data_IF_526171121062
#
_entry.id   IF_526171121062
#
_cell.length_a   1.000
_cell.length_b   1.000
_cell.length_c   1.000
_cell.angle_alpha   90.00
_cell.angle_beta   90.00
_cell.angle_gamma   90.00
#
_symmetry.space_group_name_H-M   'P 1'
#
loop_
_entity.id
_entity.type
_entity.pdbx_description
1 polymer ?
#
# COMPACT_ATOMS: atom_id res chain seq x y z
N UNK A 1 1.79 31.29 -1.24
CA UNK A 1 1.77 30.77 0.05
C UNK A 1 1.73 29.68 0.47
N UNK A 2 3.10 29.26 1.45
CA UNK A 2 3.47 27.99 1.83
C UNK A 2 2.19 26.98 2.85
N UNK A 3 1.75 26.10 2.25
CA UNK A 3 0.63 25.23 3.39
C UNK A 3 2.03 24.84 3.96
N UNK A 4 1.50 24.85 5.51
CA UNK A 4 2.31 24.03 6.54
C UNK A 4 2.23 22.94 6.37
N UNK A 5 2.92 22.10 6.75
CA UNK A 5 3.54 20.92 6.44
C UNK A 5 2.57 20.24 7.49
N UNK A 6 1.83 19.24 7.62
CA UNK A 6 0.92 18.47 8.46
C UNK A 6 1.55 17.36 8.45
N UNK A 7 1.91 16.53 9.86
CA UNK A 7 2.22 15.45 9.73
C UNK A 7 0.39 14.61 9.82
N UNK A 8 0.78 13.46 9.06
CA UNK A 8 -0.73 12.85 9.38
C UNK A 8 -0.21 11.61 10.28
N UNK A 9 -1.40 11.14 10.66
CA UNK A 9 -1.23 9.90 11.36
C UNK A 9 -2.82 9.10 11.75
N UNK A 10 -2.17 7.47 11.20
CA UNK A 10 -3.57 6.86 11.20
C UNK A 10 -3.69 5.92 12.40
N UNK A 11 -4.45 5.51 12.93
CA UNK A 11 -5.22 4.48 13.73
C UNK A 11 -3.84 3.09 13.29
N UNK A 12 -2.99 2.78 14.83
CA UNK A 12 -2.21 1.70 14.50
C UNK A 12 -3.31 0.52 14.87
N UNK A 13 -3.27 -0.33 13.49
CA UNK A 13 -4.09 -2.02 13.87
C UNK A 13 -3.63 -2.40 15.09
N UNK A 14 -4.59 -3.53 15.66
CA UNK A 14 -4.39 -3.93 17.03
C UNK A 14 -3.68 -4.87 16.11
N UNK A 15 -2.47 -5.88 16.78
CA UNK A 15 -1.60 -7.07 16.26
C UNK A 15 -2.73 -7.84 16.91
N UNK A 16 -3.02 -8.59 15.87
CA UNK A 16 -4.10 -10.05 16.02
C UNK A 16 -2.93 -11.54 15.68
N UNK A 17 -3.18 -12.39 16.88
CA UNK A 17 -2.65 -13.72 16.93
C UNK A 17 -2.77 -14.54 15.59
N UNK A 18 -2.53 -14.74 14.51
CA UNK A 18 -3.14 -15.54 13.40
C UNK A 18 -3.25 -17.01 13.94
N UNK A 19 -4.18 -17.91 13.83
CA UNK A 19 -4.58 -19.20 14.34
C UNK A 19 -5.13 -20.02 12.84
N UNK A 20 -4.23 -21.36 12.99
CA UNK A 20 -4.64 -22.82 12.17
C UNK A 20 -6.28 -22.63 12.23
N UNK A 21 -6.85 -23.00 10.90
CA UNK A 21 -8.17 -23.14 11.02
C UNK A 21 -9.03 -21.97 10.36
N UNK A 22 -8.59 -20.68 10.19
CA UNK A 22 -8.64 -19.64 9.85
C UNK A 22 -8.27 -18.94 8.52
N UNK A 23 -9.16 -18.13 7.42
CA UNK A 23 -8.58 -17.58 6.34
C UNK A 23 -8.33 -16.29 6.38
N UNK A 24 -7.17 -15.42 6.82
CA UNK A 24 -7.49 -13.96 6.88
C UNK A 24 -7.14 -13.50 5.14
N UNK A 25 -8.40 -12.57 5.08
CA UNK A 25 -8.06 -11.80 3.97
C UNK A 25 -7.92 -10.60 4.53
N UNK A 26 -7.45 -9.83 3.14
CA UNK A 26 -6.83 -8.71 3.10
C UNK A 26 -7.45 -7.99 2.05
N UNK A 27 -7.99 -6.48 2.11
CA UNK A 27 -8.09 -6.13 0.28
C UNK A 27 -7.78 -4.95 0.41
N UNK A 28 -7.15 -4.31 -0.39
CA UNK A 28 -6.76 -3.74 -0.98
C UNK A 28 -7.16 -3.16 -2.64
N UNK A 29 -7.53 -1.13 -2.16
CA UNK A 29 -7.88 -0.76 -3.29
C UNK A 29 -6.29 0.26 -4.49
N UNK A 30 -6.61 0.05 -5.43
CA UNK A 30 -5.46 0.29 -6.72
C UNK A 30 -5.23 1.57 -6.34
N UNK A 31 -4.42 1.79 -7.88
CA UNK A 31 -4.84 3.08 -8.43
C UNK A 31 -4.32 4.36 -7.71
N UNK A 32 -4.74 4.02 -6.02
CA UNK A 32 -4.21 5.71 -5.57
C UNK A 32 -2.46 6.60 -5.86
N UNK A 33 -1.59 5.65 -6.79
CA UNK A 33 -0.54 6.48 -6.85
C UNK A 33 -0.47 7.61 -8.13
N UNK A 34 -1.76 7.40 -8.69
CA UNK A 34 -2.25 8.22 -9.68
C UNK A 34 -3.28 9.36 -8.88
N UNK A 35 -2.43 10.98 -9.00
CA UNK A 35 -3.14 11.81 -8.36
C UNK A 35 -4.01 12.24 -9.20
N UNK A 36 -4.35 12.02 -10.46
CA UNK A 36 -6.06 12.33 -10.67
C UNK A 36 -7.07 11.15 -10.21
N UNK A 37 -6.43 9.93 -10.43
CA UNK A 37 -7.46 9.01 -9.48
C UNK A 37 -8.06 9.71 -8.42
N UNK A 38 -6.78 9.80 -7.65
CA UNK A 38 -7.44 10.43 -5.96
C UNK A 38 -8.28 11.47 -5.96
N UNK A 39 -8.00 12.55 -7.08
CA UNK A 39 -9.00 13.67 -7.09
C UNK A 39 -10.30 13.84 -7.95
N UNK A 40 -10.78 12.26 -8.64
CA UNK A 40 -11.51 11.96 -9.11
C UNK A 40 -12.24 11.19 -8.66
N UNK A 41 -11.58 9.46 -8.95
CA UNK A 41 -12.30 8.37 -8.62
C UNK A 41 -12.59 7.60 -7.32
N UNK A 42 -10.94 8.31 -6.98
CA UNK A 42 -11.56 7.79 -5.02
C UNK A 42 -12.09 8.93 -4.24
N UNK A 43 -12.05 10.08 -4.53
CA UNK A 43 -12.95 11.06 -4.10
C UNK A 43 -14.50 10.65 -4.08
N UNK A 44 -14.84 10.23 -5.36
CA UNK A 44 -16.05 10.21 -5.28
C UNK A 44 -16.30 8.32 -4.55
N UNK A 45 -15.30 7.57 -4.35
CA UNK A 45 -15.67 5.58 -3.96
C UNK A 45 -15.23 6.24 -2.25
N UNK A 46 -15.02 7.34 -2.05
CA UNK A 46 -14.95 8.11 -0.25
C UNK A 46 -16.56 8.18 0.04
N UNK A 47 -17.07 8.65 -0.74
CA UNK A 47 -19.15 9.21 -0.68
C UNK A 47 -19.89 7.63 -1.04
N UNK A 48 -19.37 6.70 -1.90
CA UNK A 48 -20.07 5.30 -1.53
C UNK A 48 -20.63 4.86 -0.66
N UNK A 49 -22.10 4.28 -0.61
CA UNK A 49 -22.91 3.53 0.46
C UNK A 49 -22.19 2.19 0.44
N UNK A 50 -21.82 1.83 1.48
CA UNK A 50 -21.20 0.45 2.15
C UNK A 50 -19.79 0.70 2.46
N UNK A 51 -19.08 1.72 2.25
CA UNK A 51 -17.59 1.89 2.72
C UNK A 51 -17.89 2.10 4.08
N UNK A 52 -16.68 1.82 4.81
CA UNK A 52 -16.47 0.90 6.15
C UNK A 52 -17.11 -0.17 6.66
N UNK A 53 -17.71 -0.63 5.66
CA UNK A 53 -18.64 -1.85 5.86
C UNK A 53 -17.60 -3.02 6.72
N UNK A 54 -16.50 -2.84 5.74
CA UNK A 54 -15.47 -3.64 5.46
C UNK A 54 -14.28 -3.18 5.82
N UNK A 55 -12.78 -4.15 6.32
CA UNK A 55 -11.62 -3.62 6.23
C UNK A 55 -11.01 -3.58 4.90
N UNK A 56 -10.53 -2.54 4.95
CA UNK A 56 -9.78 -1.77 3.39
C UNK A 56 -8.47 -1.25 3.17
N UNK A 57 -7.59 -1.47 2.92
CA UNK A 57 -6.42 -0.92 2.75
C UNK A 57 -6.46 0.10 1.72
N UNK A 58 -6.44 1.32 1.41
CA UNK A 58 -6.83 2.03 0.54
C UNK A 58 -5.06 2.84 -0.07
N UNK A 59 -4.72 2.24 -1.19
CA UNK A 59 -3.28 2.45 -1.95
C UNK A 59 -3.62 4.48 -2.06
N UNK A 60 -2.68 4.99 -2.22
CA UNK A 60 -2.83 6.68 -2.15
C UNK A 60 -1.05 7.03 -1.93
N UNK A 61 -1.04 8.22 -3.12
CA UNK A 61 0.19 9.21 -3.28
C UNK A 61 0.95 9.78 -2.34
N UNK A 62 1.34 9.74 -1.47
CA UNK A 62 2.09 10.29 -0.36
C UNK A 62 2.80 11.97 -0.77
N UNK A 63 2.75 11.76 -2.16
CA UNK A 63 2.88 13.24 -2.97
C UNK A 63 2.22 14.55 -3.06
N UNK A 64 0.62 13.47 -2.26
CA UNK A 64 -0.68 14.44 -2.30
C UNK A 64 -0.60 15.58 -1.25
N UNK A 65 1.06 15.25 0.19
CA UNK A 65 0.73 16.19 1.03
C UNK A 65 1.33 17.48 0.93
N UNK A 66 2.26 18.00 -0.87
CA UNK A 66 2.51 18.03 -1.71
C UNK A 66 1.97 19.15 -2.24
N UNK A 67 1.22 18.21 -3.40
CA UNK A 67 0.89 18.76 -4.52
C UNK A 67 -0.92 18.72 -4.28
N UNK A 68 -1.58 18.47 -3.15
CA UNK A 68 -2.81 18.79 -3.03
C UNK A 68 -2.78 18.53 -1.36
N UNK A 69 -2.92 18.74 -0.37
CA UNK A 69 -2.40 18.27 0.83
C UNK A 69 -4.00 18.68 1.37
N UNK A 70 -4.93 19.51 0.59
CA UNK A 70 -6.30 19.55 1.11
C UNK A 70 -7.13 18.29 0.43
N UNK A 71 -6.66 17.88 -0.64
CA UNK A 71 -7.35 16.34 -0.70
C UNK A 71 -6.77 15.48 -0.04
N UNK A 72 -5.34 14.71 0.19
CA UNK A 72 -5.30 14.42 1.48
C UNK A 72 -5.89 14.60 2.62
N UNK A 73 -5.92 15.65 3.26
CA UNK A 73 -6.47 15.79 4.57
C UNK A 73 -8.10 15.51 4.52
N UNK A 74 -8.79 15.85 3.29
CA UNK A 74 -10.42 15.30 3.10
C UNK A 74 -10.64 13.70 3.38
N UNK A 75 -9.53 12.98 2.67
CA UNK A 75 -9.45 11.70 2.86
C UNK A 75 -9.06 11.42 4.14
N UNK A 76 -8.04 12.06 5.35
CA UNK A 76 -8.05 11.67 6.47
C UNK A 76 -8.98 11.76 7.58
N UNK A 77 -9.33 12.68 6.97
CA UNK A 77 -11.13 13.35 7.67
C UNK A 77 -12.50 12.37 7.74
N UNK A 78 -12.16 11.55 5.99
CA UNK A 78 -13.30 10.79 6.20
C UNK A 78 -13.00 9.25 6.42
N UNK A 79 -11.88 8.87 7.21
CA UNK A 79 -11.53 7.64 7.23
C UNK A 79 -12.33 7.07 8.10
N UNK A 80 -12.71 5.46 7.93
CA UNK A 80 -13.82 5.38 8.99
C UNK A 80 -13.02 4.02 9.80
N UNK A 81 -13.43 3.50 10.61
CA UNK A 81 -12.29 2.50 11.81
C UNK A 81 -11.69 1.01 10.54
N UNK A 82 -12.48 0.74 9.48
CA UNK A 82 -12.28 -0.01 8.72
C UNK A 82 -11.24 0.53 7.28
N UNK A 83 -10.82 1.40 7.33
CA UNK A 83 -9.97 1.83 6.21
C UNK A 83 -8.83 2.26 6.95
N UNK A 84 -7.74 1.76 6.16
CA UNK A 84 -6.00 2.15 6.08
C UNK A 84 -5.67 2.98 4.66
N UNK A 85 -5.31 4.09 4.98
CA UNK A 85 -4.40 4.76 3.81
C UNK A 85 -2.70 3.80 4.09
N UNK A 86 -2.38 3.48 2.68
CA UNK A 86 -1.16 3.16 2.42
C UNK A 86 -0.58 3.90 1.50
N UNK A 87 0.51 3.55 0.86
CA UNK A 87 1.63 3.95 0.43
C UNK A 87 0.96 3.14 -1.26
N UNK A 88 0.93 3.69 -2.45
CA UNK A 88 0.61 3.60 -3.97
C UNK A 88 2.27 3.04 -3.92
N UNK A 89 1.83 1.98 -5.09
CA UNK A 89 3.23 1.58 -5.82
C UNK A 89 4.03 2.83 -7.02
N UNK A 90 5.46 2.81 -7.05
CA UNK A 90 6.01 2.27 -5.55
C UNK A 90 6.38 3.54 -4.61
N UNK A 91 5.91 3.91 -3.10
CA UNK A 91 6.24 4.25 -2.73
C UNK A 91 5.41 5.81 -2.21
N UNK A 92 6.11 7.49 -2.77
CA UNK A 92 5.42 8.49 -2.20
C UNK A 92 5.04 8.90 -3.65
N UNK A 93 4.50 8.16 -5.14
CA UNK A 93 4.22 8.01 -6.07
C UNK A 93 4.21 7.00 -7.21
N UNK A 94 3.87 6.82 -8.35
CA UNK A 94 3.86 5.46 -8.80
C UNK A 94 5.44 5.57 -9.80
N UNK A 95 6.45 4.90 -9.36
CA UNK A 95 7.24 4.48 -9.72
C UNK A 95 8.12 2.81 -9.86
N UNK A 96 8.74 2.18 -10.55
CA UNK A 96 9.66 1.35 -10.81
C UNK A 96 10.56 1.39 -9.81
N UNK A 97 10.65 1.00 -8.82
CA UNK A 97 11.87 1.13 -8.05
C UNK A 97 13.29 0.16 -8.45
N UNK A 98 12.73 -0.68 -9.02
CA UNK A 98 13.88 -1.50 -9.62
C UNK A 98 14.31 -0.62 -10.79
N UNK A 99 13.69 -0.20 -11.79
CA UNK A 99 14.47 0.49 -13.07
C UNK A 99 14.71 1.92 -12.44
N UNK A 100 14.39 2.79 -11.55
CA UNK A 100 14.51 3.55 -11.29
C UNK A 100 16.21 4.34 -11.31
N UNK A 101 16.44 5.41 -11.84
CA UNK A 101 17.77 6.21 -12.39
C UNK A 101 18.60 5.02 -12.74
N UNK A 102 18.45 4.03 -13.06
CA UNK A 102 19.45 2.68 -13.90
C UNK A 102 20.34 3.43 -14.94
N UNK A 103 19.67 4.31 -15.35
CA UNK A 103 20.47 5.41 -16.37
C UNK A 103 21.21 6.82 -16.16
N UNK A 104 20.78 6.96 -15.16
CA UNK A 104 21.84 8.11 -14.45
C UNK A 104 23.49 7.72 -14.27
N UNK A 105 24.03 8.85 -14.11
CA UNK A 105 25.55 8.85 -14.35
C UNK A 105 26.17 8.44 -12.77
N UNK A 106 24.56 7.93 -12.64
CA UNK A 106 25.77 7.71 -10.49
C UNK A 106 24.16 7.07 -10.38
N UNK A 107 23.80 5.71 -10.45
CA UNK A 107 22.40 5.09 -10.34
C UNK A 107 22.34 4.25 -8.86
N UNK A 108 23.16 4.15 -8.62
CA UNK A 108 23.15 3.85 -6.53
C UNK A 108 22.44 5.13 -5.96
N UNK A 109 23.80 6.39 -5.92
CA UNK A 109 23.21 7.73 -5.08
C UNK A 109 22.31 8.16 -5.49
N UNK A 110 21.66 8.09 -7.04
CA UNK A 110 20.02 8.32 -6.98
C UNK A 110 19.17 7.83 -6.47
N UNK A 111 19.21 6.30 -6.50
CA UNK A 111 18.22 5.22 -5.59
C UNK A 111 18.07 5.50 -4.06
N UNK A 112 19.55 5.84 -3.39
CA UNK A 112 19.58 6.44 -2.19
C UNK A 112 19.01 7.79 -1.79
N UNK A 113 19.21 9.04 -2.54
CA UNK A 113 18.39 10.03 -2.87
C UNK A 113 16.77 9.83 -2.72
N UNK A 114 15.78 9.01 -3.83
CA UNK A 114 14.91 8.52 -3.54
C UNK A 114 14.48 7.57 -2.52
N UNK A 115 15.07 6.58 -2.51
CA UNK A 115 15.27 6.56 -0.35
C UNK A 115 14.76 7.28 0.42
N UNK A 116 15.52 8.39 1.08
CA UNK A 116 15.73 9.36 2.05
C UNK A 116 14.38 10.11 1.80
N UNK A 117 13.99 10.75 0.43
CA UNK A 117 12.82 11.03 0.00
C UNK A 117 11.25 10.96 0.30
N UNK A 118 11.50 9.00 -0.19
CA UNK A 118 10.49 8.40 0.40
C UNK A 118 10.00 7.79 2.06
N UNK A 119 11.37 8.01 2.65
CA UNK A 119 11.17 7.67 4.00
C UNK A 119 10.62 8.81 4.87
N UNK A 120 10.60 9.90 4.42
CA UNK A 120 10.64 11.63 4.85
C UNK A 120 8.88 11.66 4.30
N UNK A 121 8.59 11.37 3.28
CA UNK A 121 7.51 11.54 2.73
C UNK A 121 6.37 10.66 3.18
N UNK A 122 6.50 9.21 3.23
CA UNK A 122 5.58 8.04 3.87
C UNK A 122 5.37 8.63 4.96
N UNK A 123 6.83 8.97 6.50
CA UNK A 123 6.55 9.17 7.18
C UNK A 123 5.64 10.29 7.81
N UNK A 124 5.48 11.31 6.87
CA UNK A 124 4.77 12.60 7.00
C UNK A 124 3.39 12.78 6.76
N UNK A 125 3.29 11.53 6.10
CA UNK A 125 2.37 10.91 5.26
C UNK A 125 1.09 10.24 6.26
N UNK A 126 2.13 9.51 7.16
CA UNK A 126 1.51 8.55 8.30
C UNK A 126 0.96 7.51 7.55
N UNK A 127 1.69 6.90 6.33
CA UNK A 127 1.26 5.74 5.80
C UNK A 127 2.61 4.61 6.65
N UNK A 128 1.90 3.70 6.92
CA UNK A 128 2.13 2.41 8.10
C UNK A 128 2.52 0.91 7.23
N UNK A 129 1.82 1.10 6.04
CA UNK A 129 1.61 -0.11 4.83
C UNK A 129 1.76 0.51 3.56
N UNK A 130 2.69 -0.36 2.69
CA UNK A 130 2.80 0.36 0.85
C UNK A 130 2.23 -1.12 0.18
N UNK A 131 2.22 -0.79 -1.11
CA UNK A 131 2.53 -1.63 -2.28
C UNK A 131 3.68 -1.52 -3.56
N UNK A 132 4.53 -2.38 -3.79
CA UNK A 132 5.71 -2.16 -4.43
C UNK A 132 5.62 -3.20 -5.64
N UNK A 133 5.67 -2.45 -6.99
CA UNK A 133 5.53 -3.08 -8.13
C UNK A 133 7.43 -3.44 -8.61
N UNK A 134 7.60 -4.35 -9.35
CA UNK A 134 8.59 -4.58 -10.32
C UNK A 134 10.15 -4.78 -9.55
N UNK A 135 9.40 -5.82 -8.45
CA UNK A 135 10.63 -6.49 -7.08
C UNK A 135 11.57 -7.58 -7.84
N UNK A 136 11.84 -7.32 -8.90
CA UNK A 136 13.09 -8.50 -9.64
C UNK A 136 14.57 -7.91 -9.29
N UNK A 137 14.70 -6.80 -8.88
CA UNK A 137 16.10 -6.84 -8.18
C UNK A 137 15.84 -6.84 -6.98
N UNK A 138 16.06 -8.00 -6.06
CA UNK A 138 16.15 -8.65 -4.84
C UNK A 138 16.32 -7.73 -3.99
N UNK A 139 18.37 -6.95 -4.09
CA UNK A 139 18.72 -6.18 -3.05
C UNK A 139 18.25 -4.86 -3.00
N UNK A 140 18.08 -4.44 -4.05
CA UNK A 140 17.65 -3.13 -4.16
C UNK A 140 15.86 -3.19 -3.19
N UNK A 141 15.48 -3.68 -3.92
CA UNK A 141 13.96 -4.03 -2.92
C UNK A 141 13.65 -4.31 -1.39
N UNK A 142 14.89 -5.34 -0.89
CA UNK A 142 15.46 -5.42 0.63
C UNK A 142 15.87 -4.35 1.07
N UNK A 143 16.60 -3.58 -0.01
CA UNK A 143 17.14 -2.21 0.91
C UNK A 143 16.07 -1.41 0.95
N UNK A 144 14.82 -1.11 0.14
CA UNK A 144 13.29 -0.59 0.71
C UNK A 144 12.47 -0.72 1.68
N UNK A 145 12.64 -2.13 1.85
CA UNK A 145 12.00 -2.79 3.13
C UNK A 145 12.92 -1.94 4.10
N UNK A 146 14.21 -2.37 4.24
CA UNK A 146 14.93 -2.13 5.61
C UNK A 146 14.92 -0.30 5.70
N UNK A 147 14.58 0.30 4.67
CA UNK A 147 14.99 1.90 5.15
C UNK A 147 13.50 2.68 4.88
N UNK A 148 12.56 2.16 4.19
CA UNK A 148 10.85 3.07 4.23
C UNK A 148 10.10 3.08 5.49
N UNK A 149 10.62 2.43 6.72
CA UNK A 149 9.90 3.16 7.77
C UNK A 149 8.60 2.08 7.39
N UNK A 150 7.82 1.35 6.47
CA UNK A 150 6.48 0.41 6.47
C UNK A 150 7.05 -0.78 7.74
N UNK A 151 5.76 -1.18 8.09
CA UNK A 151 5.60 -2.49 8.57
C UNK A 151 5.15 -3.75 7.86
N UNK A 152 4.81 -3.06 6.85
CA UNK A 152 4.00 -4.27 5.79
C UNK A 152 4.34 -3.50 4.77
N UNK A 153 4.51 -4.72 3.43
CA UNK A 153 4.42 -3.94 2.12
C UNK A 153 3.87 -5.45 0.86
N UNK A 154 3.05 -5.10 0.36
CA UNK A 154 2.09 -5.85 -0.71
C UNK A 154 3.28 -6.09 -2.06
N UNK A 155 3.57 -7.23 -2.21
CA UNK A 155 4.79 -7.10 -3.49
C UNK A 155 3.73 -7.78 -4.55
N UNK A 156 4.25 -6.49 -5.68
CA UNK A 156 2.89 -6.55 -6.97
C UNK A 156 3.62 -8.24 -7.74
N UNK A 157 5.33 -8.44 -7.81
CA UNK A 157 5.19 -9.68 -8.93
C UNK A 157 5.07 -10.69 -7.86
N UNK A 158 4.34 -11.45 -7.07
CA UNK A 158 4.07 -12.51 -6.34
C UNK A 158 4.96 -13.00 -5.80
N UNK A 159 6.07 -12.54 -4.77
CA UNK A 159 7.34 -13.12 -3.90
C UNK A 159 6.76 -13.63 -3.10
N UNK A 160 6.56 -14.69 -2.75
CA UNK A 160 6.41 -15.59 -1.42
C UNK A 160 7.10 -14.37 -0.23
N UNK A 161 6.21 -14.76 0.78
CA UNK A 161 6.18 -14.15 2.11
C UNK A 161 8.15 -13.67 2.34
N UNK A 162 8.32 -12.45 2.76
CA UNK A 162 9.55 -12.03 3.18
C UNK A 162 9.48 -11.22 4.48
N UNK A 163 10.53 -11.16 5.41
CA UNK A 163 10.60 -10.52 6.65
C UNK A 163 12.02 -9.82 6.43
N UNK A 164 12.20 -8.81 6.67
CA UNK A 164 13.36 -8.04 6.73
C UNK A 164 13.04 -7.39 7.99
N UNK A 165 14.15 -7.05 8.71
CA UNK A 165 14.81 -6.15 9.84
C UNK A 165 14.76 -4.42 9.26
N UNK A 166 13.91 -3.68 9.68
CA UNK A 166 13.86 -2.49 9.51
C UNK A 166 14.87 -1.63 10.10
N UNK A 167 15.33 -0.37 9.57
CA UNK A 167 15.96 0.95 10.34
C UNK A 167 15.68 1.01 11.65
N UNK A 168 14.25 1.12 12.37
CA UNK A 168 14.17 1.10 13.12
C UNK A 168 13.96 0.05 14.63
N UNK A 169 14.89 -1.10 13.74
CA UNK A 169 14.58 -2.27 15.03
C UNK A 169 13.18 -2.94 14.89
N UNK A 170 12.17 -2.61 14.07
CA UNK A 170 11.06 -3.01 13.46
C UNK A 170 11.33 -4.64 12.32
N UNK A 171 10.56 -5.44 12.48
CA UNK A 171 10.50 -5.92 11.36
C UNK A 171 9.33 -5.41 10.57
N UNK A 172 9.55 -5.48 9.47
CA UNK A 172 9.21 -5.20 7.90
C UNK A 172 8.95 -6.89 7.01
N UNK A 173 7.09 -6.71 6.90
CA UNK A 173 6.80 -7.82 6.15
C UNK A 173 6.88 -7.93 4.94
N UNK A 174 6.84 -8.68 4.02
CA UNK A 174 6.36 -8.67 2.82
C UNK A 174 5.62 -9.56 2.56
N UNK A 175 4.56 -9.64 1.54
CA UNK A 175 3.88 -10.40 1.08
C UNK A 175 3.25 -10.42 -0.01
N UNK A 176 2.79 -11.40 -0.79
CA UNK A 176 2.52 -11.23 -2.27
C UNK A 176 0.96 -10.38 -2.62
N UNK A 177 0.72 -9.82 -3.83
CA UNK A 177 -0.71 -8.82 -3.49
C UNK A 177 -1.49 -9.69 -3.69
N UNK A 178 -1.48 -11.16 -4.09
CA UNK A 178 -1.89 -12.13 -4.60
C UNK A 178 -2.77 -11.97 -5.86
N UNK A 179 -4.53 -11.99 -6.14
CA UNK A 179 -5.38 -12.20 -6.80
C UNK A 179 -5.04 -10.42 -7.31
N UNK A 180 -4.73 -10.00 -9.00
CA UNK A 180 -5.27 -8.95 -8.76
C UNK A 180 -7.04 -8.79 -9.45
N UNK A 181 -7.88 -8.43 -8.93
CA UNK A 181 -9.19 -8.68 -9.23
C UNK A 181 -10.21 -7.52 -9.58
N UNK A 182 -10.61 -7.36 -11.45
CA UNK A 182 -11.26 -6.39 -11.55
C UNK A 182 -12.41 -6.19 -11.70
N UNK A 183 -13.52 -6.82 -11.38
CA UNK A 183 -14.68 -7.34 -10.90
C UNK A 183 -14.80 -8.03 -10.24
N UNK A 184 -16.31 -7.60 -9.61
CA UNK A 184 -16.82 -8.54 -8.36
C UNK A 184 -16.37 -10.43 -8.34
N UNK A 185 -16.84 -10.67 -9.61
CA UNK A 185 -16.87 -12.33 -9.59
C UNK A 185 -15.12 -12.70 -9.61
N UNK A 186 -14.35 -11.74 -9.88
CA UNK A 186 -12.95 -12.36 -10.09
C UNK A 186 -12.50 -12.35 -8.57
N UNK A 187 -13.08 -11.47 -7.15
CA UNK A 187 -12.98 -11.83 -5.95
C UNK A 187 -13.52 -12.96 -5.05
N UNK A 188 -14.98 -13.06 -5.51
CA UNK A 188 -15.52 -14.36 -5.48
C UNK A 188 -14.57 -15.53 -5.83
N UNK A 189 -14.36 -16.03 -6.89
CA UNK A 189 -13.93 -16.84 -7.28
C UNK A 189 -12.20 -17.05 -6.91
N UNK A 190 -11.58 -15.77 -6.91
CA UNK A 190 -10.59 -16.29 -5.63
C UNK A 190 -10.39 -15.95 -4.40
N UNK A 191 -12.00 -15.95 -3.66
CA UNK A 191 -11.54 -16.50 -2.39
C UNK A 191 -11.79 -17.46 -1.96
N UNK A 192 -13.14 -17.87 -2.83
CA UNK A 192 -13.59 -19.31 -2.86
C UNK A 192 -12.55 -20.67 -3.13
N UNK A 193 -11.71 -20.29 -3.94
CA UNK A 193 -10.55 -21.15 -4.03
C UNK A 193 -9.96 -21.33 -2.50
N UNK A 194 -9.65 -20.60 -1.52
CA UNK A 194 -9.16 -20.88 -0.32
C UNK A 194 -9.69 -21.87 0.37
N UNK A 195 -9.29 -22.99 1.24
CA UNK A 195 -9.66 -23.64 2.33
C UNK A 195 -8.76 -23.58 3.33
N UNK A 196 -9.63 -23.30 4.38
CA UNK A 196 -9.01 -23.53 6.07
C UNK A 196 -7.82 -24.18 6.43
N UNK A 197 -6.92 -24.24 6.71
CA UNK A 197 -5.59 -25.30 7.02
C UNK A 197 -5.80 -25.41 8.40
N UNK A 198 -6.07 -26.85 9.40
CA UNK A 198 -5.96 -27.05 10.54
C UNK A 198 -4.55 -27.15 11.09
N UNK A 199 -3.22 -27.37 10.41
CA UNK A 199 -1.85 -26.66 10.63
C UNK A 199 -1.40 -25.56 10.63
N UNK A 200 -2.05 -24.29 9.88
CA UNK A 200 -1.85 -23.23 9.40
C UNK A 200 -2.22 -22.31 9.53
N UNK A 201 -2.32 -20.96 9.58
CA UNK A 201 -3.07 -19.78 9.14
C UNK A 201 -3.32 -19.96 7.40
N UNK A 202 -4.17 -19.15 6.80
CA UNK A 202 -4.41 -19.08 5.73
C UNK A 202 -4.55 -17.85 5.16
N UNK A 203 -3.84 -16.79 4.23
CA UNK A 203 -3.30 -15.33 4.12
C UNK A 203 -3.93 -15.53 3.13
N UNK A 204 -4.75 -14.49 2.64
CA UNK A 204 -5.42 -14.12 0.80
C UNK A 204 -5.06 -13.00 1.19
N UNK A 205 -4.64 -12.37 0.28
CA UNK A 205 -4.90 -11.10 -0.36
C UNK A 205 -5.30 -10.88 -1.83
N UNK A 206 -6.06 -9.92 -1.71
CA UNK A 206 -7.00 -9.21 -3.05
C UNK A 206 -6.69 -8.21 -3.23
N UNK A 207 -5.77 -7.93 -4.23
CA UNK A 207 -5.47 -6.48 -5.35
C UNK A 207 -6.66 -6.03 -5.69
N UNK A 208 -7.69 -5.02 -5.58
CA UNK A 208 -8.68 -4.79 -6.29
C UNK A 208 -7.99 -3.38 -7.17
N UNK A 209 -8.55 -3.88 -8.32
CA UNK A 209 -8.34 -2.85 -9.80
C UNK A 209 -9.11 -1.18 -9.64
N UNK A 210 -9.17 -0.34 -8.81
CA UNK A 210 -10.55 0.05 -8.30
C UNK A 210 -10.49 1.47 -9.48
N UNK A 211 -9.76 1.03 -10.46
CA UNK A 211 -10.40 1.84 -11.70
C UNK A 211 -11.39 1.14 -12.63
N UNK A 212 -11.91 0.11 -11.84
CA UNK A 212 -12.97 -0.59 -12.43
C UNK A 212 -14.27 -0.72 -11.56
N UNK A 213 -14.17 -0.19 -10.37
CA UNK A 213 -15.28 -0.13 -9.20
C UNK A 213 -15.77 1.04 -9.03
N UNK A 214 -15.25 1.91 -9.65
CA UNK A 214 -15.23 3.15 -9.55
C UNK A 214 -16.85 3.92 -10.60
N UNK A 215 -17.20 3.16 -11.23
CA UNK A 215 -18.47 3.29 -11.83
C UNK A 215 -19.65 2.51 -11.53
N UNK A 216 -20.09 2.91 -9.98
CA UNK A 216 -21.45 1.88 -9.72
C UNK A 216 -22.34 3.43 -9.30
#
# INVERSE_FOLDING_TARGET
>A
CSYPRKAFQQRKGQAIEAKPGKIYVSLVWSDGDNIQFDANHLYNMFSAPGRGDVPVGVTMAASLQELNPFLLEYFYKNLTPNDELMAGPSGFQFIYGDSFATAAADPDGKYDEWLAMNNEWLATAGFHTGCLWNTSHEERYREYMRTCGLQGVYDGNNVSYRYEKGKNGEGVVSISQGAHCWKEGDVYNYLTGFKPSTQKPVFCNVYLIAANYGGL
#
